data_IF_785152746241
#
_entry.id   IF_785152746241
#
_cell.length_a   1.000
_cell.length_b   1.000
_cell.length_c   1.000
_cell.angle_alpha   90.00
_cell.angle_beta   90.00
_cell.angle_gamma   90.00
#
_symmetry.space_group_name_H-M   'P 1'
#
loop_
_entity.id
_entity.type
_entity.pdbx_description
1 polymer ?
#
# COMPACT_ATOMS: atom_id res chain seq x y z
N UNK A 1 -8.43 35.47 27.52
CA UNK A 1 -8.40 33.92 26.86
C UNK A 1 -7.50 33.70 26.47
N UNK A 2 -6.62 32.56 26.62
CA UNK A 2 -4.97 32.13 25.70
C UNK A 2 -6.07 31.79 24.58
N UNK A 3 -4.54 31.96 24.01
CA UNK A 3 -4.59 32.04 22.22
C UNK A 3 -4.26 30.88 21.85
N UNK A 4 -5.37 29.68 21.64
CA UNK A 4 -5.15 28.65 20.84
C UNK A 4 -3.91 28.88 19.82
N UNK A 5 -2.64 27.91 20.11
CA UNK A 5 -1.17 28.16 19.41
C UNK A 5 -1.95 27.32 17.73
N UNK A 6 -1.00 27.90 17.28
CA UNK A 6 -1.30 28.01 15.51
C UNK A 6 -0.40 27.25 14.79
N UNK A 7 -0.14 26.53 14.58
CA UNK A 7 1.33 25.87 13.37
C UNK A 7 1.04 25.93 11.79
N UNK A 8 2.02 25.26 11.21
CA UNK A 8 2.55 25.07 9.90
C UNK A 8 1.93 26.31 8.81
N UNK A 9 2.42 26.16 7.96
CA UNK A 9 2.01 27.37 6.68
C UNK A 9 0.95 27.86 6.38
N UNK A 10 -0.86 26.80 6.74
CA UNK A 10 -1.89 27.28 7.22
C UNK A 10 -2.63 27.77 8.16
N UNK A 11 -1.53 28.01 9.04
CA UNK A 11 -1.53 28.76 10.46
C UNK A 11 -3.08 27.86 10.91
N UNK A 12 -2.93 26.67 11.16
CA UNK A 12 -4.25 25.87 11.69
C UNK A 12 -4.06 25.55 13.01
N UNK A 13 -5.03 25.25 14.07
CA UNK A 13 -4.70 24.98 15.39
C UNK A 13 -4.67 23.07 15.14
N UNK A 14 -3.64 22.47 15.96
CA UNK A 14 -3.41 21.00 16.31
C UNK A 14 -4.73 20.20 15.83
N UNK A 15 -4.59 19.27 15.06
CA UNK A 15 -5.38 18.22 14.91
C UNK A 15 -4.84 16.63 14.55
N UNK A 16 -4.74 15.99 15.71
CA UNK A 16 -4.71 14.49 15.76
C UNK A 16 -5.07 13.61 14.79
N UNK A 17 -5.89 13.82 13.85
CA UNK A 17 -6.10 12.94 12.27
C UNK A 17 -5.04 13.53 11.58
N UNK A 18 -4.35 14.10 11.57
CA UNK A 18 -3.76 14.75 10.61
C UNK A 18 -2.30 14.52 10.63
N UNK A 19 -1.66 13.95 10.00
CA UNK A 19 0.20 13.64 10.39
C UNK A 19 0.99 15.15 10.08
N UNK A 20 1.87 15.29 10.72
CA UNK A 20 2.98 16.77 11.14
C UNK A 20 4.11 16.23 11.44
N UNK A 21 4.55 16.59 10.87
CA UNK A 21 6.29 16.94 11.18
C UNK A 21 7.16 17.72 11.34
N UNK A 22 8.01 18.41 12.41
CA UNK A 22 8.20 19.19 13.11
C UNK A 22 9.86 19.77 12.13
N UNK A 23 10.14 20.61 12.10
CA UNK A 23 11.24 21.23 11.17
C UNK A 23 12.38 21.79 12.56
N UNK A 24 13.53 21.19 12.19
CA UNK A 24 14.82 20.89 12.90
C UNK A 24 15.17 22.38 13.10
N UNK A 25 15.06 23.21 12.04
CA UNK A 25 15.46 24.38 12.23
C UNK A 25 14.78 25.71 12.72
N UNK A 26 13.41 25.88 12.48
CA UNK A 26 12.28 26.48 13.48
C UNK A 26 11.75 26.34 14.43
N UNK A 27 11.95 24.99 14.34
CA UNK A 27 10.68 23.99 15.80
C UNK A 27 9.28 24.65 15.47
N UNK A 28 8.91 24.55 14.34
CA UNK A 28 7.24 24.50 14.07
C UNK A 28 6.89 23.14 13.49
N UNK A 29 5.63 22.71 13.84
CA UNK A 29 5.56 21.56 13.20
C UNK A 29 4.01 21.86 11.65
N UNK A 30 4.50 20.92 10.77
CA UNK A 30 3.90 21.05 9.58
C UNK A 30 3.08 20.10 9.06
N UNK A 31 1.65 20.05 8.52
CA UNK A 31 1.32 18.89 8.16
C UNK A 31 2.01 18.24 6.87
N UNK A 32 1.64 16.86 6.52
CA UNK A 32 2.85 16.44 6.32
C UNK A 32 1.80 17.14 4.43
N UNK A 33 0.76 16.66 4.29
CA UNK A 33 -0.16 17.18 3.06
C UNK A 33 0.14 18.83 2.67
N UNK A 34 0.49 19.62 3.25
CA UNK A 34 0.98 20.96 2.81
C UNK A 34 2.57 21.34 2.65
N UNK A 35 3.05 20.02 3.01
CA UNK A 35 4.88 20.23 2.57
C UNK A 35 5.00 19.16 1.37
N UNK A 36 4.05 18.10 1.67
CA UNK A 36 4.30 17.34 0.19
C UNK A 36 5.27 16.23 0.96
N UNK A 37 4.98 15.86 2.48
CA UNK A 37 5.36 14.70 3.24
C UNK A 37 4.39 13.69 3.28
N UNK A 38 4.28 12.78 2.99
CA UNK A 38 3.69 11.44 3.11
C UNK A 38 3.94 10.76 4.45
N UNK A 39 3.27 10.06 4.87
CA UNK A 39 3.36 9.84 6.46
C UNK A 39 4.75 8.94 6.04
N UNK A 40 4.32 8.11 5.11
CA UNK A 40 5.62 6.95 4.82
C UNK A 40 6.75 7.19 4.60
N UNK A 41 7.26 8.41 4.14
CA UNK A 41 8.17 9.14 3.95
C UNK A 41 8.82 9.50 4.93
N UNK A 42 8.18 9.90 6.22
CA UNK A 42 9.11 10.41 7.19
C UNK A 42 9.92 9.71 7.79
N UNK A 43 9.67 8.08 8.13
CA UNK A 43 10.66 7.32 8.61
C UNK A 43 12.04 7.12 7.69
N UNK A 44 12.01 7.80 6.43
CA UNK A 44 13.44 8.05 5.88
C UNK A 44 13.96 9.65 5.90
N UNK A 45 13.47 10.14 6.47
CA UNK A 45 13.65 11.98 6.96
C UNK A 45 14.82 11.39 8.25
N UNK A 46 15.88 12.01 8.17
CA UNK A 46 16.96 12.12 9.40
C UNK A 46 16.79 13.45 10.21
N UNK A 47 17.04 14.27 9.34
CA UNK A 47 16.50 15.87 10.05
C UNK A 47 15.46 16.71 8.57
N UNK A 48 14.52 17.12 9.51
CA UNK A 48 13.44 17.65 8.28
C UNK A 48 13.77 19.40 8.26
N UNK A 49 13.57 19.99 7.45
CA UNK A 49 13.76 21.50 7.03
C UNK A 49 12.19 21.36 6.37
N UNK A 50 11.99 22.54 6.53
CA UNK A 50 10.63 23.31 6.20
C UNK A 50 10.88 23.97 4.98
N UNK A 51 9.86 23.86 4.09
CA UNK A 51 10.35 24.59 2.79
C UNK A 51 10.98 26.40 2.94
N UNK A 52 10.61 26.74 3.97
CA UNK A 52 11.32 28.17 4.15
C UNK A 52 12.50 27.82 4.87
N UNK A 53 12.97 27.15 5.75
CA UNK A 53 14.18 27.20 5.94
C UNK A 53 15.49 26.17 5.01
N UNK A 54 14.24 25.50 4.24
CA UNK A 54 15.00 24.76 2.85
C UNK A 54 16.23 25.68 2.34
N UNK A 55 15.59 26.86 1.80
CA UNK A 55 16.20 27.98 1.03
C UNK A 55 17.53 28.53 1.66
N UNK A 56 17.88 28.13 3.04
CA UNK A 56 18.50 29.01 3.94
C UNK A 56 19.65 27.83 4.50
N UNK A 57 19.29 26.85 4.98
CA UNK A 57 19.39 26.00 5.21
C UNK A 57 20.12 24.48 4.27
N UNK A 58 19.50 24.67 3.57
CA UNK A 58 19.58 23.59 2.63
C UNK A 58 18.43 22.23 2.90
N UNK A 59 18.16 21.83 1.88
CA UNK A 59 17.07 20.48 1.87
C UNK A 59 17.25 19.73 3.19
N UNK A 60 16.06 18.71 3.60
CA UNK A 60 16.19 17.53 4.03
C UNK A 60 17.16 16.87 4.59
N UNK A 61 17.79 16.49 5.82
CA UNK A 61 18.45 15.07 5.27
C UNK A 61 18.04 14.29 5.35
N UNK A 62 18.42 13.00 4.24
CA UNK A 62 17.63 11.83 4.67
C UNK A 62 18.87 10.82 5.22
N UNK A 63 18.08 10.01 5.70
CA UNK A 63 18.75 8.80 6.64
C UNK A 63 20.06 8.10 5.13
N UNK A 64 20.84 7.16 5.95
CA UNK A 64 21.53 6.80 5.02
C UNK A 64 21.27 5.04 4.94
N UNK A 65 21.60 4.62 3.94
CA UNK A 65 21.16 3.23 3.73
C UNK A 65 22.62 2.82 3.66
N UNK A 66 22.74 1.61 4.85
CA UNK A 66 23.60 0.75 5.18
C UNK A 66 23.67 -0.75 5.20
N UNK A 67 22.43 -1.33 4.61
CA UNK A 67 22.19 -2.56 4.33
C UNK A 67 20.84 -2.27 3.64
N UNK A 68 20.72 -3.76 2.71
CA UNK A 68 19.66 -4.13 2.18
C UNK A 68 18.59 -5.53 2.38
N UNK A 69 18.76 -6.17 3.59
CA UNK A 69 18.18 -6.71 4.21
C UNK A 69 17.62 -6.85 5.89
N UNK A 70 17.53 -5.72 5.52
CA UNK A 70 16.70 -5.19 7.10
C UNK A 70 15.70 -4.36 6.73
N UNK A 71 14.26 -4.10 7.57
CA UNK A 71 13.97 -3.01 7.37
C UNK A 71 13.89 -2.09 7.87
N UNK A 72 15.08 -2.19 8.92
CA UNK A 72 15.91 -0.63 9.54
C UNK A 72 17.17 -0.75 8.73
N UNK A 73 16.84 0.02 7.58
CA UNK A 73 17.96 -0.13 6.31
C UNK A 73 19.21 0.58 6.83
N UNK A 74 19.15 1.37 8.22
CA UNK A 74 20.20 1.91 8.80
C UNK A 74 21.29 1.20 9.81
N UNK A 75 20.82 0.24 10.07
CA UNK A 75 20.99 -0.97 11.08
C UNK A 75 22.73 -1.54 10.38
N UNK A 76 23.92 -1.36 10.74
CA UNK A 76 24.81 -2.11 10.38
C UNK A 76 24.40 -3.34 9.38
N UNK A 77 25.82 -3.52 8.30
CA UNK A 77 25.69 -4.71 7.47
C UNK A 77 26.90 -5.28 8.00
N UNK A 78 26.60 -6.35 9.17
CA UNK A 78 28.14 -6.75 9.99
C UNK A 78 27.42 -8.59 9.82
N UNK A 79 26.48 -8.70 9.27
CA UNK A 79 25.98 -10.19 8.95
C UNK A 79 25.71 -10.72 10.32
N UNK A 80 25.58 -10.18 11.04
CA UNK A 80 25.35 -10.47 12.33
C UNK A 80 23.62 -10.60 12.69
N UNK A 81 22.43 -9.99 11.59
CA UNK A 81 21.23 -10.21 11.77
C UNK A 81 20.44 -10.75 10.58
N UNK A 82 19.36 -11.37 10.74
CA UNK A 82 19.13 -11.87 9.53
C UNK A 82 18.20 -11.32 8.27
N UNK A 83 18.00 -11.88 7.09
CA UNK A 83 17.31 -11.32 6.19
C UNK A 83 15.98 -10.95 6.56
N UNK A 84 15.15 -10.00 6.61
CA UNK A 84 13.80 -9.89 6.53
C UNK A 84 12.79 -10.08 5.78
N UNK A 85 11.37 -10.38 5.55
CA UNK A 85 10.49 -10.45 4.54
C UNK A 85 10.13 -8.94 3.56
N UNK A 86 10.11 -9.23 2.31
CA UNK A 86 9.74 -7.77 2.05
C UNK A 86 11.37 -6.99 1.18
N UNK A 87 12.00 -7.05 2.12
CA UNK A 87 13.25 -6.53 1.83
C UNK A 87 13.95 -6.95 0.24
N UNK A 88 14.69 -6.18 -0.22
CA UNK A 88 15.68 -6.24 -1.56
C UNK A 88 16.20 -7.59 -1.52
N UNK A 89 17.07 -7.96 -0.92
CA UNK A 89 17.73 -9.62 -0.76
C UNK A 89 16.94 -10.64 -0.49
N UNK A 90 15.78 -10.29 0.60
CA UNK A 90 14.70 -11.39 0.62
C UNK A 90 13.92 -11.76 -0.70
N UNK A 91 13.43 -10.80 -1.22
CA UNK A 91 12.46 -10.66 -2.81
C UNK A 91 13.71 -11.57 -3.70
N UNK A 92 15.13 -11.14 -3.95
CA UNK A 92 16.32 -11.96 -4.90
C UNK A 92 16.25 -13.36 -3.85
N UNK A 93 16.48 -13.63 -2.75
CA UNK A 93 16.29 -14.88 -3.02
C UNK A 93 15.33 -15.80 -3.35
N UNK A 94 14.27 -15.10 -2.79
CA UNK A 94 12.71 -15.85 -3.16
C UNK A 94 12.82 -16.10 -4.30
N UNK A 95 12.79 -15.29 -5.35
CA UNK A 95 12.64 -15.55 -6.97
C UNK A 95 13.71 -16.41 -7.30
N UNK A 96 14.77 -16.57 -6.36
CA UNK A 96 16.35 -17.67 -6.81
C UNK A 96 15.28 -19.47 -5.93
N UNK A 97 14.67 -19.47 -4.99
CA UNK A 97 14.30 -20.20 -4.59
C UNK A 97 13.81 -21.20 -5.50
N UNK A 98 14.12 -22.60 -5.48
CA UNK A 98 12.88 -23.79 -5.52
C UNK A 98 11.74 -24.06 -5.22
N UNK A 99 10.66 -24.12 -5.94
CA UNK A 99 9.43 -24.74 -5.57
C UNK A 99 8.63 -25.83 -5.73
N UNK A 100 8.03 -26.74 -5.62
CA UNK A 100 7.49 -27.33 -6.22
C UNK A 100 6.10 -26.97 -6.70
N UNK A 101 5.85 -27.73 -7.93
CA UNK A 101 4.51 -27.19 -9.10
C UNK A 101 3.81 -27.33 -8.22
N UNK A 102 2.74 -25.94 -7.91
CA UNK A 102 1.18 -25.94 -7.76
C UNK A 102 0.55 -26.85 -8.61
N UNK A 103 1.13 -27.58 -9.75
CA UNK A 103 0.11 -28.22 -10.83
C UNK A 103 -0.02 -29.55 -10.36
N UNK A 104 0.38 -30.18 -9.56
CA UNK A 104 -0.42 -31.23 -8.77
C UNK A 104 -1.25 -31.25 -7.87
N UNK A 105 -1.47 -30.19 -7.05
CA UNK A 105 -2.86 -29.81 -6.46
C UNK A 105 -3.85 -28.94 -6.56
N UNK A 106 -3.84 -28.23 -7.91
CA UNK A 106 -4.44 -26.98 -8.27
C UNK A 106 -5.48 -27.78 -9.50
N UNK A 107 -6.79 -27.69 -9.43
CA UNK A 107 -7.91 -27.81 -10.03
C UNK A 107 -8.20 -27.05 -11.26
N UNK A 108 -7.84 -27.82 -12.69
CA UNK A 108 -8.48 -26.71 -13.87
C UNK A 108 -9.41 -26.72 -14.32
N UNK A 109 -9.98 -25.91 -14.46
CA UNK A 109 -11.41 -25.50 -14.80
C UNK A 109 -11.94 -24.67 -15.55
N UNK A 110 -12.84 -24.90 -16.39
CA UNK A 110 -13.99 -23.73 -17.39
C UNK A 110 -14.23 -22.69 -16.09
N UNK A 111 -14.90 -21.46 -16.42
CA UNK A 111 -15.61 -20.92 -15.24
C UNK A 111 -17.03 -21.12 -15.21
N UNK A 112 -17.99 -21.50 -16.79
CA UNK A 112 -19.06 -22.67 -16.69
C UNK A 112 -19.42 -23.76 -15.81
N UNK A 113 -17.65 -24.41 -15.47
CA UNK A 113 -18.02 -25.68 -14.51
C UNK A 113 -18.04 -25.21 -13.39
N UNK A 114 -17.36 -24.15 -12.50
CA UNK A 114 -17.11 -23.85 -11.48
C UNK A 114 -18.85 -23.67 -10.99
N UNK A 115 -19.36 -23.99 -10.24
CA UNK A 115 -20.85 -23.63 -9.85
C UNK A 115 -21.28 -24.53 -8.40
N UNK A 116 -22.12 -23.62 -7.73
CA UNK A 116 -22.47 -24.05 -6.33
C UNK A 116 -22.77 -25.56 -6.51
N UNK A 117 -23.52 -26.09 -6.98
CA UNK A 117 -23.51 -27.49 -7.19
C UNK A 117 -22.96 -28.57 -7.16
N UNK A 118 -21.39 -28.06 -8.19
CA UNK A 118 -20.00 -28.79 -8.64
C UNK A 118 -19.24 -28.85 -7.22
N UNK A 119 -19.14 -27.51 -6.31
CA UNK A 119 -18.96 -27.26 -5.13
C UNK A 119 -19.01 -28.14 -3.81
N UNK A 120 -20.19 -28.29 -4.23
CA UNK A 120 -21.06 -29.64 -2.71
C UNK A 120 -21.08 -31.17 -2.89
N UNK A 121 -21.18 -30.94 -4.33
CA UNK A 121 -20.34 -32.18 -4.76
C UNK A 121 -19.17 -33.06 -4.81
N UNK A 122 -18.15 -32.03 -5.03
CA UNK A 122 -17.02 -32.58 -5.05
C UNK A 122 -16.15 -31.81 -3.46
N UNK A 123 -16.68 -31.02 -3.16
CA UNK A 123 -15.82 -30.47 -2.00
C UNK A 123 -15.04 -29.24 -2.86
N UNK A 124 -14.54 -28.32 -2.11
CA UNK A 124 -13.45 -26.78 -2.36
C UNK A 124 -12.47 -27.41 -1.14
N UNK A 125 -11.38 -28.13 -1.72
CA UNK A 125 -10.65 -28.71 -0.89
C UNK A 125 -9.06 -27.79 -1.25
N UNK A 126 -8.91 -28.06 -2.79
CA UNK A 126 -8.25 -27.57 -3.50
C UNK A 126 -7.89 -26.35 -4.33
N UNK A 127 -7.32 -25.39 -4.60
CA UNK A 127 -7.33 -24.63 -5.57
C UNK A 127 -7.73 -25.19 -7.05
N UNK A 128 -8.79 -23.66 -7.63
CA UNK A 128 -9.42 -24.13 -8.84
C UNK A 128 -8.37 -22.86 -9.55
N UNK A 129 -8.08 -23.06 -10.28
CA UNK A 129 -7.55 -21.97 -11.83
C UNK A 129 -8.54 -22.44 -12.55
N UNK A 130 -9.01 -20.95 -13.16
CA UNK A 130 -9.98 -20.53 -14.50
C UNK A 130 -9.45 -20.58 -15.51
N UNK A 131 -9.67 -21.59 -16.49
CA UNK A 131 -8.69 -21.45 -17.19
C UNK A 131 -9.51 -20.33 -19.08
N UNK A 132 -10.59 -20.32 -18.58
CA UNK A 132 -11.75 -19.36 -19.28
C UNK A 132 -12.88 -18.73 -18.57
N UNK A 133 -12.99 -17.30 -18.33
CA UNK A 133 -13.77 -16.82 -17.51
C UNK A 133 -15.41 -16.61 -17.92
N UNK A 134 -15.40 -17.10 -19.27
CA UNK A 134 -16.78 -17.40 -19.63
C UNK A 134 -17.50 -18.03 -19.04
N UNK A 135 -18.54 -17.66 -18.13
CA UNK A 135 -19.82 -18.54 -17.43
C UNK A 135 -19.40 -18.39 -15.66
N UNK A 136 -18.53 -17.78 -15.56
CA UNK A 136 -17.98 -17.41 -14.39
C UNK A 136 -18.79 -16.63 -13.33
N UNK A 137 -19.59 -16.12 -14.49
CA UNK A 137 -20.51 -14.52 -14.47
C UNK A 137 -19.08 -13.34 -13.84
N UNK A 138 -17.95 -13.53 -13.41
CA UNK A 138 -17.05 -12.55 -13.03
C UNK A 138 -17.15 -11.16 -14.47
N UNK A 139 -17.11 -10.06 -14.06
CA UNK A 139 -17.19 -8.64 -14.63
C UNK A 139 -16.14 -7.97 -14.21
N UNK A 140 -14.64 -7.77 -15.21
CA UNK A 140 -14.31 -7.03 -14.98
C UNK A 140 -13.75 -5.97 -15.87
N UNK A 141 -13.24 -4.93 -16.00
CA UNK A 141 -12.90 -3.77 -17.09
C UNK A 141 -11.91 -4.33 -18.12
N UNK A 142 -12.00 -3.44 -18.93
CA UNK A 142 -11.16 -3.89 -20.26
C UNK A 142 -9.76 -4.12 -19.85
N UNK A 143 -8.81 -5.23 -20.28
CA UNK A 143 -7.18 -5.53 -20.35
C UNK A 143 -6.99 -3.99 -20.49
N UNK A 144 -7.02 -2.93 -21.02
CA UNK A 144 -6.56 -2.10 -21.16
C UNK A 144 -6.81 -0.82 -20.42
N UNK A 145 -7.66 -0.85 -19.47
CA UNK A 145 -7.75 -0.38 -17.78
C UNK A 145 -6.16 -0.21 -16.65
N UNK A 146 -6.17 0.69 -16.63
CA UNK A 146 -5.00 1.27 -15.66
C UNK A 146 -5.09 1.99 -14.55
N UNK A 147 -4.11 2.46 -13.70
CA UNK A 147 -3.98 2.91 -12.53
C UNK A 147 -4.66 4.02 -12.04
N UNK A 148 -4.25 4.69 -13.67
CA UNK A 148 -5.31 6.18 -13.90
C UNK A 148 -6.70 6.41 -13.81
N UNK A 149 -7.40 4.96 -14.20
CA UNK A 149 -8.57 4.66 -14.86
C UNK A 149 -9.26 4.70 -13.60
N UNK A 150 -8.42 4.06 -12.32
CA UNK A 150 -8.83 3.53 -10.91
C UNK A 150 -8.94 4.68 -10.35
N UNK A 151 -8.01 5.56 -10.29
CA UNK A 151 -7.90 7.10 -10.19
C UNK A 151 -8.98 7.93 -10.08
N UNK A 152 -9.32 7.99 -11.24
CA UNK A 152 -10.74 8.86 -11.92
C UNK A 152 -11.91 8.50 -11.45
N UNK A 153 -12.18 6.57 -11.02
CA UNK A 153 -13.35 6.16 -10.52
C UNK A 153 -13.43 6.32 -9.15
N UNK A 154 -12.43 5.70 -8.41
CA UNK A 154 -12.25 6.42 -7.28
C UNK A 154 -12.17 7.84 -6.64
N UNK A 155 -11.65 8.51 -7.32
CA UNK A 155 -11.27 9.82 -6.67
C UNK A 155 -12.99 10.33 -6.72
N UNK A 156 -13.24 10.66 -8.00
CA UNK A 156 -14.55 10.39 -8.33
C UNK A 156 -15.72 10.19 -7.28
N UNK A 157 -15.96 9.07 -6.74
CA UNK A 157 -17.05 9.10 -5.99
C UNK A 157 -17.03 9.63 -4.61
N UNK A 158 -15.41 10.07 -4.47
CA UNK A 158 -15.16 10.89 -2.83
C UNK A 158 -15.56 12.45 -3.26
N UNK A 159 -15.70 13.17 -3.95
CA UNK A 159 -15.89 14.32 -4.52
C UNK A 159 -17.36 14.67 -5.18
N UNK A 160 -17.99 13.32 -5.28
CA UNK A 160 -19.34 13.51 -6.07
C UNK A 160 -20.07 13.45 -5.59
N UNK A 161 -21.03 14.05 -4.36
CA UNK A 161 -22.03 13.36 -3.91
C UNK A 161 -23.49 13.95 -4.87
N UNK A 162 -23.85 12.86 -5.76
CA UNK A 162 -24.73 12.38 -6.59
C UNK A 162 -24.31 10.84 -7.10
N UNK A 163 -24.80 9.83 -7.01
CA UNK A 163 -25.71 9.07 -8.00
C UNK A 163 -24.91 8.11 -9.16
N UNK A 164 -23.97 7.07 -8.33
CA UNK A 164 -23.98 5.97 -8.87
C UNK A 164 -23.77 4.87 -7.78
N UNK A 165 -25.23 4.23 -7.23
CA UNK A 165 -24.85 3.01 -6.65
C UNK A 165 -24.67 1.70 -7.43
N UNK A 166 -24.25 1.29 -7.14
CA UNK A 166 -24.33 -0.58 -7.59
C UNK A 166 -23.01 -1.68 -8.62
N UNK A 167 -21.71 -0.50 -9.09
CA UNK A 167 -21.04 -1.73 -9.74
C UNK A 167 -19.69 -1.48 -8.83
N UNK A 168 -18.90 -1.12 -8.17
CA UNK A 168 -18.09 -0.59 -7.89
C UNK A 168 -17.75 -1.02 -6.80
N UNK A 169 -18.42 -1.34 -5.62
CA UNK A 169 -18.71 -1.74 -4.04
C UNK A 169 -18.00 -3.10 -3.88
N UNK A 170 -17.82 -3.92 -5.10
CA UNK A 170 -17.78 -5.10 -4.97
C UNK A 170 -16.23 -5.48 -5.37
N UNK A 171 -15.22 -4.99 -6.36
CA UNK A 171 -13.92 -5.06 -6.60
C UNK A 171 -13.09 -4.88 -5.46
N UNK A 172 -13.61 -4.11 -4.21
CA UNK A 172 -12.43 -3.58 -3.53
C UNK A 172 -12.71 -4.33 -2.22
N UNK A 173 -13.18 -5.37 -1.78
CA UNK A 173 -13.56 -5.82 -0.58
C UNK A 173 -13.07 -7.34 -0.61
N UNK A 174 -12.98 -8.46 -1.96
CA UNK A 174 -12.63 -9.34 -2.15
C UNK A 174 -10.71 -9.55 -2.86
N UNK A 175 -10.06 -8.74 -2.67
CA UNK A 175 -8.67 -8.75 -2.95
C UNK A 175 -7.89 -8.57 -1.39
N UNK A 176 -8.30 -7.88 -0.71
CA UNK A 176 -7.31 -7.77 0.62
C UNK A 176 -7.99 -8.33 1.87
N UNK A 177 -9.19 -9.37 2.42
CA UNK A 177 -8.89 -9.86 3.51
C UNK A 177 -9.74 -11.05 2.91
N UNK A 178 -8.43 -12.07 3.07
CA UNK A 178 -8.81 -13.57 3.74
C UNK A 178 -7.74 -13.41 4.76
N UNK A 179 -8.25 -13.40 6.10
CA UNK A 179 -7.04 -13.73 7.10
C UNK A 179 -6.89 -15.05 6.97
N UNK A 180 -5.05 -15.34 7.00
CA UNK A 180 -4.36 -16.48 7.46
C UNK A 180 -4.54 -16.95 8.70
N UNK A 181 -5.83 -16.92 9.22
CA UNK A 181 -5.86 -17.91 10.86
C UNK A 181 -5.24 -19.23 10.65
N UNK A 182 -4.02 -19.47 10.74
CA UNK A 182 -4.04 -20.93 11.70
C UNK A 182 -3.19 -20.25 13.06
#
# INVERSE_FOLDING_TARGET
MAAVPLYCVCRQPYDVSRFMIECDICKDWFHGSCVQVEEHHAVDIDVYHCPNCDVTQGPSLMKKRNNWHRHDYTEPDDGSKPVQAGTPVFIKELQNRTFTSGEEILRRMKGEQVTPKYLERQGFNYPIVITEMEGLGLKLPAPTFSVKDVEQYVVSISFGHHKMRETVFCCFFFVFFQPILS
#
